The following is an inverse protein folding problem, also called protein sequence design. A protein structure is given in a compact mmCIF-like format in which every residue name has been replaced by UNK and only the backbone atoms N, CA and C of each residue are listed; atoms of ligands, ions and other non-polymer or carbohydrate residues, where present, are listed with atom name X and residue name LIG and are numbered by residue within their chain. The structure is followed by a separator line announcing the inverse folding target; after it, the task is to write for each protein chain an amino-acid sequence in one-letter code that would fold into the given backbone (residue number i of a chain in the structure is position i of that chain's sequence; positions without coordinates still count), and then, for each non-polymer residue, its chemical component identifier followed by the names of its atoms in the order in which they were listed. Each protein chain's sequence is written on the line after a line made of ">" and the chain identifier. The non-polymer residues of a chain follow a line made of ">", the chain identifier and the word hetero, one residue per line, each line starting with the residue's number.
data_IF_725531003621
#
_entry.id   IF_725531003621
#
_cell.length_a   1.000
_cell.length_b   1.000
_cell.length_c   1.000
_cell.angle_alpha   90.00
_cell.angle_beta   90.00
_cell.angle_gamma   90.00
#
_symmetry.space_group_name_H-M   'P 1'
#
loop_
_entity.id
_entity.type
_entity.pdbx_description
1 polymer ?
#
# COMPACT_ATOMS: atom_id res chain seq x y z
N UNK A 1 13.09 -44.22 -16.33
CA UNK A 1 13.34 -42.46 -16.34
C UNK A 1 13.25 -42.28 -14.95
N UNK A 2 14.26 -41.67 -14.47
CA UNK A 2 14.25 -40.83 -13.19
C UNK A 2 13.39 -39.45 -13.97
N UNK A 3 12.31 -39.00 -12.86
CA UNK A 3 11.60 -37.93 -13.91
C UNK A 3 12.40 -36.87 -12.93
N UNK A 4 12.47 -35.47 -13.29
CA UNK A 4 12.96 -34.00 -12.94
C UNK A 4 12.16 -34.01 -12.04
N UNK A 5 12.54 -33.72 -10.48
CA UNK A 5 12.17 -33.44 -9.42
C UNK A 5 12.46 -31.89 -8.66
N UNK A 6 11.43 -30.84 -9.46
CA UNK A 6 11.44 -29.55 -9.23
C UNK A 6 11.44 -28.83 -7.74
N UNK A 7 11.12 -29.50 -6.84
CA UNK A 7 10.93 -28.96 -5.77
C UNK A 7 12.19 -29.18 -4.67
N UNK A 8 12.76 -30.03 -5.27
CA UNK A 8 14.49 -30.77 -4.76
C UNK A 8 15.22 -29.73 -5.56
N UNK A 9 15.38 -29.25 -6.63
CA UNK A 9 15.84 -28.50 -7.19
C UNK A 9 15.58 -27.27 -7.14
N UNK A 10 14.48 -26.57 -6.81
CA UNK A 10 13.96 -25.29 -6.16
C UNK A 10 14.32 -24.71 -4.78
N UNK A 11 14.01 -26.07 -4.43
CA UNK A 11 14.85 -26.01 -2.26
C UNK A 11 16.25 -25.71 -2.75
N UNK A 12 17.05 -26.08 -3.40
CA UNK A 12 18.63 -26.06 -3.53
C UNK A 12 19.11 -24.89 -3.74
N UNK A 13 18.41 -23.80 -5.11
CA UNK A 13 18.54 -23.10 -5.35
C UNK A 13 17.93 -21.82 -4.28
N UNK A 14 17.07 -22.01 -3.42
CA UNK A 14 16.89 -21.33 -2.20
C UNK A 14 18.03 -21.02 -1.48
N UNK A 15 18.06 -22.36 -0.80
CA UNK A 15 19.27 -22.52 0.02
C UNK A 15 20.25 -21.71 -0.11
N UNK A 16 21.23 -21.63 -1.62
CA UNK A 16 22.03 -20.90 -1.99
C UNK A 16 22.22 -19.54 -2.04
N UNK A 17 20.64 -19.20 -2.51
CA UNK A 17 20.15 -17.37 -2.70
C UNK A 17 20.46 -17.17 -0.74
N UNK A 18 19.80 -17.90 -0.11
CA UNK A 18 20.10 -17.16 1.54
C UNK A 18 21.57 -17.37 1.64
N UNK A 19 22.11 -18.42 1.41
CA UNK A 19 23.55 -18.44 1.72
C UNK A 19 24.40 -17.53 1.17
N UNK A 20 24.20 -16.70 0.03
CA UNK A 20 25.03 -15.20 -0.96
C UNK A 20 24.36 -14.13 -0.06
N UNK A 21 22.83 -14.19 0.37
CA UNK A 21 22.50 -12.94 0.96
C UNK A 21 23.65 -13.46 2.52
N UNK A 22 23.51 -14.33 3.22
CA UNK A 22 24.39 -14.14 4.65
C UNK A 22 25.62 -14.07 4.53
N UNK A 23 26.45 -14.61 3.40
CA UNK A 23 27.58 -13.42 2.83
C UNK A 23 27.57 -11.72 2.66
N UNK A 24 26.50 -11.89 2.24
CA UNK A 24 26.83 -10.30 1.74
C UNK A 24 26.67 -9.53 2.70
N UNK A 25 25.79 -9.82 3.88
CA UNK A 25 25.09 -8.86 4.92
C UNK A 25 26.57 -9.44 6.03
N UNK A 26 27.08 -10.39 6.46
CA UNK A 26 28.61 -10.14 7.17
C UNK A 26 29.38 -9.53 6.50
N UNK A 27 30.04 -9.36 5.09
CA UNK A 27 30.93 -8.67 4.58
C UNK A 27 30.42 -6.82 4.38
N UNK A 28 29.08 -6.72 4.16
CA UNK A 28 28.19 -5.28 4.99
C UNK A 28 28.86 -4.99 5.78
N UNK A 29 28.41 -5.84 7.19
CA UNK A 29 28.46 -5.14 8.44
C UNK A 29 30.12 -5.41 9.01
N UNK A 30 31.09 -5.61 8.31
CA UNK A 30 32.14 -5.43 8.49
C UNK A 30 32.45 -4.59 8.14
N UNK A 31 32.67 -4.36 6.51
CA UNK A 31 32.95 -3.37 5.90
C UNK A 31 32.27 -2.08 6.85
N UNK A 32 31.57 -1.74 6.91
CA UNK A 32 30.86 -0.64 7.73
C UNK A 32 31.32 -0.47 9.22
N UNK A 33 31.87 -1.03 9.87
CA UNK A 33 32.60 -1.00 11.05
C UNK A 33 33.75 -0.12 11.84
N UNK A 34 34.29 0.37 10.42
CA UNK A 34 35.42 1.08 10.83
C UNK A 34 34.67 2.53 10.35
N UNK A 35 33.72 2.63 9.74
CA UNK A 35 32.98 4.25 9.45
C UNK A 35 31.99 4.50 10.86
N UNK A 36 31.03 3.24 11.36
CA UNK A 36 31.22 3.67 12.81
C UNK A 36 31.92 3.85 13.75
N UNK A 37 33.17 3.53 13.88
CA UNK A 37 33.83 3.85 14.70
C UNK A 37 34.47 5.78 14.61
N UNK A 38 35.04 5.61 13.22
CA UNK A 38 35.60 7.13 12.90
C UNK A 38 34.18 7.96 13.27
N UNK A 39 33.18 7.60 13.24
CA UNK A 39 31.73 8.57 13.67
C UNK A 39 31.76 8.43 15.18
N UNK A 40 32.62 7.89 15.85
CA UNK A 40 32.61 7.95 17.26
C UNK A 40 31.05 6.70 18.02
N UNK A 41 31.06 5.75 17.13
CA UNK A 41 30.39 5.02 18.05
C UNK A 41 31.03 3.78 18.29
N UNK A 42 30.60 3.39 19.34
CA UNK A 42 30.99 1.44 20.21
C UNK A 42 30.69 0.28 19.60
N UNK A 43 30.75 -0.49 18.82
CA UNK A 43 30.05 -1.53 19.05
C UNK A 43 30.13 -2.09 20.62
N UNK A 44 29.03 -2.84 21.08
CA UNK A 44 28.47 -2.90 21.87
C UNK A 44 28.55 -4.70 22.10
N UNK A 45 27.73 -5.62 21.14
CA UNK A 45 26.96 -6.46 20.98
C UNK A 45 26.41 -7.07 19.48
N UNK A 46 26.84 -8.28 19.40
CA UNK A 46 25.77 -8.80 17.97
C UNK A 46 24.57 -9.26 18.82
N UNK A 47 23.68 -9.09 17.63
CA UNK A 47 22.34 -10.04 17.95
C UNK A 47 21.75 -10.50 16.38
N UNK A 48 21.20 -11.66 16.53
CA UNK A 48 20.17 -12.28 15.49
C UNK A 48 19.22 -11.58 15.55
N UNK A 49 18.41 -11.79 14.52
CA UNK A 49 17.15 -11.72 13.65
C UNK A 49 16.85 -12.54 12.52
N UNK A 50 15.88 -12.74 12.52
CA UNK A 50 15.12 -14.20 11.67
C UNK A 50 14.22 -12.85 11.04
N UNK A 51 14.02 -12.22 9.54
CA UNK A 51 13.41 -11.98 9.01
C UNK A 51 12.66 -12.96 7.71
N UNK A 52 11.28 -12.93 6.98
CA UNK A 52 10.58 -13.50 6.56
C UNK A 52 11.05 -12.58 4.97
N UNK A 53 12.14 -12.65 4.02
CA UNK A 53 11.83 -12.11 2.20
C UNK A 53 11.03 -12.99 1.64
N UNK A 54 11.18 -12.36 -0.13
CA UNK A 54 10.45 -13.35 -1.04
C UNK A 54 11.34 -14.66 -1.43
N UNK A 55 12.56 -14.64 -1.11
CA UNK A 55 13.60 -16.33 -1.06
C UNK A 55 13.63 -17.22 0.11
N UNK A 56 12.54 -16.65 1.15
CA UNK A 56 12.64 -17.73 2.41
C UNK A 56 12.94 -16.68 3.57
N UNK A 57 12.70 -17.50 4.61
CA UNK A 57 12.87 -16.98 5.83
C UNK A 57 14.53 -17.13 6.35
N UNK A 58 15.12 -16.06 6.51
CA UNK A 58 16.51 -15.87 7.05
C UNK A 58 17.15 -15.52 8.12
N UNK A 59 17.39 -15.84 9.13
CA UNK A 59 18.26 -15.63 10.43
C UNK A 59 19.76 -15.39 9.88
N UNK A 60 20.20 -13.91 10.57
CA UNK A 60 21.72 -12.99 10.35
C UNK A 60 21.83 -12.65 11.40
N UNK A 61 22.94 -12.46 11.87
CA UNK A 61 24.03 -11.97 13.22
C UNK A 61 24.06 -10.07 12.92
N UNK A 62 23.87 -9.55 13.27
CA UNK A 62 23.99 -7.85 13.15
C UNK A 62 24.88 -7.00 14.04
N UNK A 63 25.95 -6.26 14.16
CA UNK A 63 26.45 -5.35 15.17
C UNK A 63 25.17 -4.36 15.43
N UNK A 64 25.41 -4.01 16.86
CA UNK A 64 24.54 -3.15 17.53
C UNK A 64 25.41 -1.80 17.82
N UNK A 65 25.24 -0.48 17.73
CA UNK A 65 26.53 0.02 17.58
C UNK A 65 25.69 1.21 18.51
N UNK A 66 26.96 1.74 19.25
CA UNK A 66 25.84 2.68 20.90
C UNK A 66 26.89 4.00 20.16
N UNK A 67 26.47 5.35 20.29
CA UNK A 67 26.87 6.84 20.78
C UNK A 67 25.71 7.24 21.66
N UNK A 68 26.31 8.24 22.78
CA UNK A 68 25.26 9.11 23.71
C UNK A 68 23.55 8.43 24.09
N UNK A 69 23.84 7.10 24.04
CA UNK A 69 22.65 6.33 24.44
C UNK A 69 21.85 6.42 23.05
N UNK A 70 22.29 6.64 21.91
CA UNK A 70 21.45 6.03 20.78
C UNK A 70 22.26 4.58 20.11
N UNK A 71 21.01 4.18 19.88
CA UNK A 71 21.43 2.63 18.78
C UNK A 71 21.35 2.83 17.75
N UNK A 72 22.25 2.71 16.85
CA UNK A 72 22.36 2.27 15.22
C UNK A 72 22.86 0.81 14.73
N UNK A 73 21.92 0.01 13.96
CA UNK A 73 22.17 -0.95 13.56
C UNK A 73 22.10 -0.92 12.13
N UNK A 74 23.42 -0.68 11.15
CA UNK A 74 23.74 -0.10 9.82
C UNK A 74 22.79 -1.32 8.77
N UNK A 75 23.31 -2.85 9.71
CA UNK A 75 22.11 -4.14 8.50
C UNK A 75 20.87 -3.78 8.65
N UNK A 76 20.50 -3.48 9.58
CA UNK A 76 18.70 -3.22 9.47
C UNK A 76 18.43 -2.07 8.78
N UNK A 77 19.13 -0.90 9.17
CA UNK A 77 19.18 0.34 8.10
C UNK A 77 19.28 0.02 6.83
N UNK A 78 20.17 -0.74 6.22
CA UNK A 78 20.21 -0.88 4.78
C UNK A 78 19.47 -1.80 4.46
N UNK A 79 19.02 -3.01 4.69
CA UNK A 79 17.84 -3.71 4.69
C UNK A 79 16.75 -3.13 4.48
N UNK A 80 15.85 -1.82 4.97
CA UNK A 80 14.73 -0.54 5.61
C UNK A 80 14.04 -1.13 6.33
N UNK A 81 14.88 -2.57 7.44
CA UNK A 81 14.08 -3.27 8.30
C UNK A 81 13.59 -2.13 9.74
N UNK A 82 12.43 -2.06 9.88
CA UNK A 82 11.89 -1.41 11.11
C UNK A 82 11.85 -2.44 12.37
N UNK A 83 11.90 -1.37 13.34
CA UNK A 83 11.84 -1.79 14.81
C UNK A 83 10.68 -3.20 14.84
N UNK A 84 11.28 -4.22 15.13
CA UNK A 84 9.99 -5.52 15.69
C UNK A 84 9.43 -5.86 14.07
N UNK A 85 9.62 -5.66 13.16
CA UNK A 85 8.93 -6.03 11.62
C UNK A 85 9.97 -7.39 11.51
N UNK A 86 9.03 -8.59 10.94
CA UNK A 86 9.62 -9.51 10.88
C UNK A 86 9.57 -10.16 8.84
N UNK A 87 9.01 -9.36 8.66
CA UNK A 87 9.13 -9.13 7.08
C UNK A 87 9.74 -7.90 6.29
N UNK A 88 10.58 -8.61 5.21
CA UNK A 88 11.27 -7.34 4.26
C UNK A 88 10.29 -6.56 3.44
N UNK A 89 10.26 -5.32 3.72
CA UNK A 89 9.56 -4.45 2.51
C UNK A 89 8.90 -5.00 0.85
N UNK A 90 9.52 -5.71 0.66
CA UNK A 90 9.36 -6.42 -0.87
C UNK A 90 8.25 -7.20 -0.72
N UNK A 91 8.66 -8.48 0.66
CA UNK A 91 7.44 -8.88 1.01
C UNK A 91 6.28 -8.13 1.09
N UNK A 92 6.39 -7.24 2.07
CA UNK A 92 5.29 -6.83 2.95
C UNK A 92 4.52 -5.53 1.49
N UNK A 93 4.87 -5.10 0.37
CA UNK A 93 4.84 -4.62 -0.98
C UNK A 93 3.49 -5.98 -1.65
N UNK A 94 4.61 -6.75 -2.07
CA UNK A 94 3.91 -7.90 -2.76
C UNK A 94 2.71 -8.13 -1.87
N UNK A 95 2.61 -8.41 -0.43
CA UNK A 95 1.27 -8.71 0.09
C UNK A 95 0.36 -7.44 -0.03
N UNK A 96 0.74 -6.34 0.02
CA UNK A 96 -0.47 -5.03 -0.51
C UNK A 96 -1.26 -5.35 -1.56
N UNK A 97 0.19 -5.44 -2.81
CA UNK A 97 -0.84 -5.76 -4.19
C UNK A 97 -1.73 -6.67 -4.02
N UNK A 98 -1.07 -7.90 -3.45
CA UNK A 98 -2.12 -9.35 -3.47
C UNK A 98 -3.48 -8.71 -2.97
N UNK A 99 -3.39 -7.79 -2.17
CA UNK A 99 -4.83 -7.48 -1.05
C UNK A 99 -6.00 -6.39 -1.72
N UNK A 100 -4.99 -6.15 -3.10
CA UNK A 100 -6.30 -5.41 -3.79
C UNK A 100 -6.71 -6.62 -4.50
N UNK A 101 -6.58 -8.01 -4.54
CA UNK A 101 -6.77 -8.84 -5.73
C UNK A 101 -8.12 -10.28 -4.79
N UNK A 102 -7.03 -10.25 -3.62
CA UNK A 102 -7.16 -11.55 -2.89
C UNK A 102 -7.97 -10.86 -1.40
N UNK A 103 -8.58 -11.79 -0.82
CA UNK A 103 -9.16 -12.10 0.46
C UNK A 103 -7.79 -12.31 1.40
N UNK A 104 -7.62 -11.60 2.56
CA UNK A 104 -6.46 -11.74 3.11
C UNK A 104 -6.01 -12.41 3.66
N UNK A 105 -6.75 -13.55 3.95
CA UNK A 105 -6.70 -14.74 3.94
C UNK A 105 -5.70 -15.92 3.08
N UNK A 106 -6.64 -15.47 2.02
CA UNK A 106 -5.57 -16.42 0.85
C UNK A 106 -4.42 -15.57 0.26
N UNK A 107 -4.44 -14.31 0.68
CA UNK A 107 -2.88 -13.40 0.43
C UNK A 107 -2.01 -13.92 1.25
N UNK A 108 -1.72 -14.52 2.66
CA UNK A 108 -1.81 -15.15 3.69
C UNK A 108 -1.11 -16.48 3.07
N UNK A 109 -1.98 -16.87 2.17
CA UNK A 109 -1.67 -18.73 1.63
C UNK A 109 -1.10 -18.73 0.46
N UNK A 110 -1.31 -17.73 -0.70
CA UNK A 110 -0.65 -17.55 -1.46
C UNK A 110 1.19 -17.35 -1.67
N UNK A 111 1.09 -16.88 -0.17
CA UNK A 111 2.83 -15.77 0.01
C UNK A 111 3.29 -17.56 0.73
N UNK A 112 2.68 -18.13 1.54
CA UNK A 112 3.11 -19.06 2.02
C UNK A 112 3.62 -20.06 0.83
N UNK A 113 2.83 -20.45 -0.27
CA UNK A 113 3.05 -21.21 -1.42
C UNK A 113 3.95 -20.80 -2.75
N UNK A 114 4.07 -19.58 -2.50
CA UNK A 114 4.95 -19.44 -3.67
C UNK A 114 6.52 -19.51 -3.02
N UNK A 115 6.80 -18.48 -1.60
CA UNK A 115 8.12 -18.09 -0.93
C UNK A 115 8.19 -19.00 0.07
N UNK A 116 7.42 -19.89 0.55
CA UNK A 116 7.91 -20.81 1.45
C UNK A 116 7.44 -19.88 2.91
N UNK A 117 7.19 -18.76 3.28
CA UNK A 117 7.33 -17.84 4.46
C UNK A 117 5.62 -17.90 5.11
N UNK A 118 5.84 -17.36 6.49
CA UNK A 118 4.19 -17.25 6.45
C UNK A 118 4.20 -15.56 6.98
N UNK A 119 2.80 -15.23 5.83
CA UNK A 119 2.51 -13.82 6.60
C UNK A 119 0.88 -13.97 6.93
N UNK A 120 0.69 -13.35 8.08
CA UNK A 120 -0.71 -13.67 8.74
C UNK A 120 -1.72 -12.67 8.34
N UNK A 121 -3.05 -13.14 7.59
CA UNK A 121 -4.45 -11.72 7.76
C UNK A 121 -3.79 -10.90 8.47
N UNK A 122 -3.66 -10.53 10.26
CA UNK A 122 -3.16 -9.67 10.72
C UNK A 122 -2.18 -8.65 9.87
N UNK A 123 -1.11 -9.12 9.70
CA UNK A 123 0.38 -8.46 9.11
C UNK A 123 -0.41 -8.13 7.92
N UNK A 124 -1.31 -8.47 6.70
CA UNK A 124 -1.71 -8.32 5.88
C UNK A 124 -2.48 -6.76 5.78
N UNK A 125 -3.39 -7.05 6.92
CA UNK A 125 -4.16 -6.16 7.45
C UNK A 125 -3.43 -4.82 7.87
N UNK A 126 -2.49 -4.74 8.46
CA UNK A 126 -1.84 -3.75 8.67
C UNK A 126 -0.67 -3.20 7.62
N UNK A 127 -0.43 -3.70 6.70
CA UNK A 127 0.45 -3.84 5.59
C UNK A 127 -0.77 -2.60 4.76
N UNK A 128 -1.89 -3.17 4.57
CA UNK A 128 -3.21 -2.12 4.40
C UNK A 128 -3.50 -1.07 4.60
N UNK A 129 -3.25 -0.84 5.65
CA UNK A 129 -4.16 0.33 6.42
C UNK A 129 -2.71 1.43 6.42
N UNK A 130 -1.39 0.49 6.36
CA UNK A 130 -0.09 1.69 6.17
C UNK A 130 0.11 2.11 4.59
N UNK A 131 -0.63 0.97 3.75
CA UNK A 131 -0.32 1.90 2.35
C UNK A 131 -1.75 2.84 2.64
N UNK A 132 -3.00 2.84 3.38
CA UNK A 132 -3.99 3.26 2.85
C UNK A 132 -3.81 5.18 3.38
N UNK A 133 -2.45 4.88 4.44
CA UNK A 133 -1.96 6.36 5.25
C UNK A 133 -1.07 7.25 4.05
N UNK A 134 -0.59 6.34 3.66
CA UNK A 134 0.26 6.48 2.66
C UNK A 134 0.31 7.52 1.60
N UNK A 135 -1.27 7.18 0.63
CA UNK A 135 -2.01 7.31 -0.01
C UNK A 135 -2.87 8.40 0.72
N UNK A 136 -2.77 8.64 1.58
CA UNK A 136 -3.82 9.70 1.78
C UNK A 136 -2.57 11.14 2.34
N UNK A 137 -1.65 10.83 2.98
CA UNK A 137 -0.81 11.67 3.08
C UNK A 137 -0.12 12.18 1.99
N UNK A 138 0.01 11.17 0.82
CA UNK A 138 0.54 11.93 -0.56
C UNK A 138 -0.68 12.30 -1.49
N UNK A 139 -1.78 12.74 -0.66
CA UNK A 139 -3.15 13.07 -1.71
C UNK A 139 -3.01 14.73 -0.62
N UNK A 140 -3.01 14.57 0.63
CA UNK A 140 -2.94 15.89 1.18
C UNK A 140 -1.82 16.98 0.74
N UNK A 141 -0.75 16.18 0.35
CA UNK A 141 0.80 16.96 -0.24
C UNK A 141 0.53 17.69 -1.53
N UNK A 142 -0.34 16.80 -2.23
CA UNK A 142 -0.53 17.58 -3.81
C UNK A 142 -1.66 18.34 -3.14
N UNK A 143 -2.60 18.06 -2.23
CA UNK A 143 -3.57 19.37 -2.03
C UNK A 143 -2.95 20.87 -1.15
N UNK A 144 -2.11 20.73 -0.83
CA UNK A 144 -1.30 21.29 -0.23
C UNK A 144 -0.34 22.36 -1.23
N UNK A 145 -0.03 21.84 -2.28
CA UNK A 145 1.14 22.10 -3.59
C UNK A 145 0.15 23.03 -4.58
N UNK A 146 -1.46 22.83 -4.57
CA UNK A 146 -2.34 23.13 -5.81
C UNK A 146 -3.20 24.11 -5.21
N UNK A 147 -2.47 25.36 -4.61
CA UNK A 147 -3.51 26.01 -4.26
C UNK A 147 -3.95 27.38 -5.96
N UNK A 148 -4.12 26.10 -6.53
CA UNK A 148 -4.61 27.01 -8.09
C UNK A 148 -6.11 27.04 -8.03
N UNK A 149 -6.45 29.00 -8.04
CA UNK A 149 -7.62 29.25 -8.43
C UNK A 149 -8.01 28.28 -9.05
N UNK A 150 -9.40 27.54 -9.12
CA UNK A 150 -10.39 26.81 -9.43
C UNK A 150 -11.14 27.44 -10.31
N UNK A 151 -11.00 27.76 -11.63
CA UNK A 151 -11.53 28.15 -12.39
C UNK A 151 -12.91 27.54 -12.90
N UNK A 152 -14.11 27.96 -12.22
CA UNK A 152 -15.54 27.76 -12.45
C UNK A 152 -16.20 27.19 -13.63
N UNK A 153 -16.16 25.79 -14.19
CA UNK A 153 -16.63 25.43 -15.70
C UNK A 153 -18.23 26.12 -15.53
N UNK A 154 -18.46 26.84 -16.67
CA UNK A 154 -19.80 27.20 -17.20
C UNK A 154 -20.50 26.18 -17.85
N UNK A 155 -21.54 25.62 -17.18
CA UNK A 155 -22.22 24.61 -18.07
C UNK A 155 -23.72 24.69 -17.84
N UNK A 156 -24.58 24.45 -18.74
CA UNK A 156 -25.79 24.78 -18.95
C UNK A 156 -26.58 23.59 -18.62
N UNK A 157 -26.35 22.53 -18.73
CA UNK A 157 -26.92 21.38 -17.69
C UNK A 157 -25.95 20.76 -17.02
N UNK A 158 -25.95 19.94 -15.71
CA UNK A 158 -24.89 19.00 -15.29
C UNK A 158 -25.87 18.05 -14.69
N UNK A 159 -24.94 16.75 -15.10
CA UNK A 159 -25.84 15.49 -15.08
C UNK A 159 -25.45 14.82 -13.54
N UNK A 160 -26.05 14.04 -12.88
CA UNK A 160 -25.47 13.25 -11.71
C UNK A 160 -26.10 11.96 -11.72
N UNK A 161 -25.50 11.17 -12.34
CA UNK A 161 -25.54 9.55 -12.21
C UNK A 161 -25.40 9.08 -10.94
N UNK A 162 -26.05 8.10 -10.25
CA UNK A 162 -25.76 7.49 -9.53
C UNK A 162 -26.00 5.95 -9.40
N UNK A 163 -25.12 4.82 -9.12
CA UNK A 163 -25.20 3.79 -9.16
C UNK A 163 -24.43 3.26 -7.43
N UNK A 164 -25.06 2.33 -6.66
CA UNK A 164 -25.28 1.66 -5.33
C UNK A 164 -25.01 0.16 -5.22
N UNK A 165 -24.29 -0.87 -4.31
CA UNK A 165 -24.05 -1.87 -4.06
C UNK A 165 -24.25 -1.76 -2.33
N UNK A 166 -24.82 -2.84 -2.12
CA UNK A 166 -25.13 -3.57 -0.90
C UNK A 166 -24.14 -4.27 -0.14
N UNK A 167 -23.29 -4.22 0.95
CA UNK A 167 -22.69 -4.44 1.08
C UNK A 167 -22.81 -4.97 2.79
N UNK A 168 -22.72 -6.49 3.15
CA UNK A 168 -22.83 -6.82 4.34
C UNK A 168 -21.59 -6.68 5.47
N UNK A 169 -21.73 -5.72 6.19
CA UNK A 169 -20.34 -5.23 7.10
C UNK A 169 -20.69 -5.62 8.81
N UNK A 170 -20.06 -5.85 9.40
CA UNK A 170 -19.62 -6.56 10.57
C UNK A 170 -19.21 -5.51 11.75
N UNK A 171 -20.12 -4.48 12.43
CA UNK A 171 -19.16 -3.81 13.18
C UNK A 171 -19.51 -5.33 14.52
N UNK A 172 -18.72 -4.64 15.15
CA UNK A 172 -18.78 -5.22 17.15
C UNK A 172 -19.96 -5.02 17.52
N UNK A 173 -20.82 -5.81 17.92
CA UNK A 173 -21.91 -5.75 18.84
C UNK A 173 -23.36 -5.29 18.88
N UNK A 174 -23.71 -4.32 17.65
CA UNK A 174 -25.45 -4.12 17.06
C UNK A 174 -25.33 -4.72 15.58
N UNK A 175 -26.67 -5.38 15.32
CA UNK A 175 -27.39 -5.68 14.31
C UNK A 175 -26.33 -5.42 12.76
N UNK A 176 -26.49 -6.38 12.40
CA UNK A 176 -25.93 -6.71 10.96
C UNK A 176 -25.59 -5.17 10.10
N UNK A 177 -25.27 -4.25 10.02
CA UNK A 177 -25.38 -3.25 9.27
C UNK A 177 -25.01 -2.96 7.97
N UNK A 178 -26.35 -3.34 7.01
CA UNK A 178 -25.89 -3.52 5.93
C UNK A 178 -25.39 -1.85 5.16
N UNK A 179 -24.07 -1.98 4.67
CA UNK A 179 -23.37 -0.58 4.24
C UNK A 179 -23.77 -0.39 2.75
N UNK A 180 -24.39 0.92 2.12
CA UNK A 180 -24.53 1.18 1.06
C UNK A 180 -23.30 1.58 0.76
N UNK A 181 -22.43 0.84 -0.60
CA UNK A 181 -21.03 1.69 -1.25
C UNK A 181 -21.89 2.61 -2.59
N UNK A 182 -21.70 3.71 -2.64
CA UNK A 182 -22.95 4.98 -3.36
C UNK A 182 -21.74 5.24 -4.19
N UNK A 183 -21.60 5.14 -5.48
CA UNK A 183 -20.69 5.56 -6.43
C UNK A 183 -21.52 6.67 -7.32
N UNK A 184 -21.42 7.93 -7.76
CA UNK A 184 -21.93 8.85 -8.04
C UNK A 184 -21.36 9.31 -9.39
N UNK A 185 -21.50 9.80 -10.57
CA UNK A 185 -20.77 10.48 -11.76
C UNK A 185 -21.32 11.48 -11.60
N UNK A 186 -20.53 12.89 -11.92
CA UNK A 186 -21.05 14.36 -12.33
C UNK A 186 -20.23 14.77 -13.83
N UNK A 187 -20.98 15.36 -14.66
CA UNK A 187 -20.70 15.55 -15.49
C UNK A 187 -21.60 16.42 -16.21
N UNK A 188 -21.02 17.57 -17.47
CA UNK A 188 -21.82 18.33 -18.05
C UNK A 188 -22.22 18.06 -19.45
N UNK A 189 -22.43 16.46 -19.66
CA UNK A 189 -22.67 16.53 -21.22
C UNK A 189 -22.02 15.22 -21.67
N UNK A 190 -22.25 14.68 -23.04
CA UNK A 190 -21.21 13.83 -24.01
C UNK A 190 -20.99 14.14 -25.34
N UNK A 191 -19.90 13.82 -25.47
CA UNK A 191 -19.56 14.27 -27.10
C UNK A 191 -19.58 13.09 -27.89
N UNK A 192 -19.77 13.02 -29.00
CA UNK A 192 -19.26 12.17 -30.12
C UNK A 192 -17.64 12.08 -30.32
N UNK A 193 -17.11 10.51 -30.17
CA UNK A 193 -16.06 10.74 -31.08
C UNK A 193 -15.58 9.29 -31.43
N UNK A 194 -16.94 8.30 -31.76
CA UNK A 194 -16.93 7.32 -32.94
C UNK A 194 -18.19 7.33 -32.90
N UNK A 195 -18.43 6.56 -34.49
CA UNK A 195 -20.02 5.66 -34.57
C UNK A 195 -20.31 4.66 -33.15
N UNK A 196 -21.33 5.35 -32.79
CA UNK A 196 -22.09 4.84 -31.40
C UNK A 196 -21.12 4.31 -30.01
N UNK A 197 -20.03 5.53 -30.04
CA UNK A 197 -19.36 6.17 -28.92
C UNK A 197 -19.42 7.69 -28.44
N UNK A 198 -19.29 7.67 -27.13
CA UNK A 198 -19.83 8.99 -27.01
C UNK A 198 -18.86 8.42 -25.23
N UNK A 199 -18.29 10.19 -25.21
CA UNK A 199 -17.23 10.13 -24.09
C UNK A 199 -18.42 11.58 -23.07
N UNK A 200 -18.07 11.15 -21.96
CA UNK A 200 -18.35 12.13 -20.70
C UNK A 200 -17.94 13.52 -20.55
N UNK A 201 -18.25 14.35 -20.78
CA UNK A 201 -17.38 16.02 -20.87
C UNK A 201 -17.06 16.45 -19.25
N UNK A 202 -16.20 16.79 -19.19
CA UNK A 202 -16.35 17.12 -17.13
C UNK A 202 -16.32 16.71 -16.02
N UNK A 203 -15.95 15.02 -16.44
CA UNK A 203 -16.46 13.48 -16.06
C UNK A 203 -15.29 14.06 -14.26
N UNK A 204 -16.70 13.51 -13.08
CA UNK A 204 -15.36 13.51 -11.53
C UNK A 204 -16.37 12.34 -11.04
N UNK A 205 -15.53 11.52 -10.52
CA UNK A 205 -15.98 10.35 -10.43
C UNK A 205 -16.37 10.65 -8.45
N UNK A 206 -16.93 9.79 -7.66
CA UNK A 206 -17.61 10.06 -6.54
C UNK A 206 -17.27 8.94 -5.56
N UNK A 207 -17.46 8.30 -5.02
CA UNK A 207 -17.33 7.09 -4.00
C UNK A 207 -17.30 7.17 -2.50
N UNK A 208 -18.65 6.70 -1.80
CA UNK A 208 -18.06 6.92 -0.29
C UNK A 208 -19.45 5.71 -0.01
N UNK A 209 -19.16 5.43 1.49
CA UNK A 209 -20.01 4.74 2.66
C UNK A 209 -21.28 4.94 2.79
N UNK A 210 -21.78 6.54 3.24
CA UNK A 210 -21.89 7.30 3.88
C UNK A 210 -23.00 8.77 2.51
N UNK A 211 -24.21 7.60 1.97
CA UNK A 211 -25.05 8.47 1.01
C UNK A 211 -25.27 9.89 1.17
N UNK A 212 -25.38 10.15 2.65
CA UNK A 212 -25.51 11.75 3.00
C UNK A 212 -24.22 12.50 2.55
N UNK A 213 -22.88 12.03 2.88
CA UNK A 213 -21.88 12.27 3.13
C UNK A 213 -21.50 12.57 1.03
N UNK A 214 -21.82 11.62 0.30
CA UNK A 214 -21.69 11.35 -0.81
C UNK A 214 -22.00 13.03 -1.58
N UNK A 215 -23.83 12.89 -1.04
CA UNK A 215 -24.66 14.35 -1.14
C UNK A 215 -23.86 15.52 -1.09
N UNK A 216 -23.45 15.67 -0.41
CA UNK A 216 -22.56 16.72 0.84
C UNK A 216 -21.58 17.11 -0.20
N UNK A 217 -20.92 16.14 -0.45
CA UNK A 217 -19.17 16.03 -1.28
C UNK A 217 -19.59 16.69 -2.77
N UNK A 218 -20.74 16.01 -3.34
CA UNK A 218 -21.07 16.41 -4.49
C UNK A 218 -21.69 17.35 -4.66
N UNK A 219 -22.16 18.67 -3.39
CA UNK A 219 -22.84 19.78 -3.34
C UNK A 219 -21.80 21.14 -3.10
N UNK A 220 -20.32 20.30 -2.31
CA UNK A 220 -18.94 20.83 -2.35
C UNK A 220 -18.23 21.03 -3.48
N UNK A 221 -18.50 20.22 -3.96
CA UNK A 221 -17.63 19.92 -5.69
C UNK A 221 -18.14 21.25 -6.67
N UNK A 222 -19.51 20.60 -6.74
CA UNK A 222 -20.33 21.70 -7.07
C UNK A 222 -20.11 23.44 -7.07
N UNK A 223 -20.36 23.63 -6.21
CA UNK A 223 -20.19 24.89 -4.97
C UNK A 223 -19.32 25.75 -5.78
N UNK A 224 -17.82 24.50 -5.57
CA UNK A 224 -16.21 24.58 -5.80
C UNK A 224 -15.86 25.36 -7.15
N UNK A 225 -16.72 24.36 -8.20
CA UNK A 225 -16.09 24.07 -9.31
C UNK A 225 -17.07 24.32 -10.76
N UNK A 226 -18.48 25.27 -10.41
CA UNK A 226 -19.63 25.09 -10.97
C UNK A 226 -19.90 26.02 -11.00
N UNK A 227 -19.96 27.28 -12.17
CA UNK A 227 -20.71 28.27 -12.14
C UNK A 227 -22.18 28.31 -13.53
N UNK A 228 -23.02 28.14 -12.35
CA UNK A 228 -24.43 27.61 -13.27
C UNK A 228 -25.25 29.45 -13.46
N UNK A 229 -25.50 29.74 -15.12
CA UNK A 229 -26.64 30.87 -15.27
C UNK A 229 -27.79 30.60 -15.23
N UNK A 230 -28.50 30.81 -14.24
CA UNK A 230 -29.82 30.11 -14.38
C UNK A 230 -30.53 31.34 -14.91
N UNK A 231 -30.89 30.73 -16.34
CA UNK A 231 -32.19 31.14 -17.33
C UNK A 231 -33.37 30.89 -16.85
N UNK A 232 -34.05 31.68 -16.24
CA UNK A 232 -35.41 31.49 -15.80
C UNK A 232 -36.37 31.94 -17.29
N UNK A 233 -36.96 30.82 -17.95
CA UNK A 233 -38.17 30.93 -18.59
C UNK A 233 -39.24 31.57 -17.68
#
# INVERSE_FOLDING_TARGET
>A
MKQFDELRFSSQEQEKTKQNFLQHIAQYDESISSSMRSKGYRCKNQSERTVAFTFGEVTFSRKRWYKNGECRIPVDEMLGLEKNVRHSQELLYQAAVLATKLPYRQVGETIEMVYNVTVTKDTVNKVVKLANQLLEEKDDYRFFKEEKKIEKIKADTIYIEGDGVYVKTSEDGSEKRNMDLSHFVVHTGSKQISPNRFELENKKSLSDWIIDQLVENCWIYWKMNMKLQMRLY
#
